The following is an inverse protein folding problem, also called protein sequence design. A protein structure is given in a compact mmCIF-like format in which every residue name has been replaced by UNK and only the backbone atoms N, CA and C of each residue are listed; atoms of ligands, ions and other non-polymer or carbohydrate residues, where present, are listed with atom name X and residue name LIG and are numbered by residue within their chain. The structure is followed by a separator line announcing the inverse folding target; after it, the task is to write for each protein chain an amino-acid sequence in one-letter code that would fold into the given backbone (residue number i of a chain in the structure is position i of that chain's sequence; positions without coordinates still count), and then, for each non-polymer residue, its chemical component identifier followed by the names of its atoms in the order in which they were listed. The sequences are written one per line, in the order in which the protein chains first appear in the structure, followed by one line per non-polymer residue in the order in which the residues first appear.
data_IF_163147468091
#
_entry.id   IF_163147468091
#
_cell.length_a   1.000
_cell.length_b   1.000
_cell.length_c   1.000
_cell.angle_alpha   90.00
_cell.angle_beta   90.00
_cell.angle_gamma   90.00
#
_symmetry.space_group_name_H-M   'P 1'
#
loop_
_entity.id
_entity.type
_entity.pdbx_description
1 polymer ?
#
# COMPACT_ATOMS: atom_id res chain seq x y z
N UNK A 1 31.93 -11.66 -8.94
CA UNK A 1 31.78 -10.74 -7.63
C UNK A 1 32.13 -9.58 -8.67
N UNK A 2 31.51 -8.49 -7.66
CA UNK A 2 30.78 -6.76 -8.28
C UNK A 2 31.90 -6.03 -7.28
N UNK A 3 32.93 -5.27 -7.59
CA UNK A 3 33.46 -4.39 -6.90
C UNK A 3 33.28 -2.58 -7.40
N UNK A 4 33.13 -1.91 -6.53
CA UNK A 4 32.80 0.12 -6.60
C UNK A 4 33.84 0.09 -5.58
N UNK A 5 33.70 1.51 -5.76
CA UNK A 5 34.89 2.45 -4.83
C UNK A 5 33.57 3.49 -4.68
N UNK A 6 33.72 3.88 -3.59
CA UNK A 6 33.03 5.42 -3.30
C UNK A 6 33.60 5.86 -2.10
N UNK A 7 33.78 7.57 -2.11
CA UNK A 7 34.56 8.62 -1.23
C UNK A 7 35.84 7.33 -0.40
N UNK A 8 36.62 6.94 -1.20
CA UNK A 8 37.42 6.46 -0.77
C UNK A 8 37.37 4.77 -0.26
N UNK A 9 36.13 4.25 -0.07
CA UNK A 9 35.54 3.10 0.62
C UNK A 9 35.82 2.41 -0.73
N UNK A 10 36.09 0.87 -0.67
CA UNK A 10 35.94 -0.12 -2.18
C UNK A 10 35.25 -1.49 -1.06
N UNK A 11 34.15 -1.50 -1.86
CA UNK A 11 32.89 -2.17 -1.56
C UNK A 11 32.84 -3.45 -2.95
N UNK A 12 32.57 -4.32 -2.43
CA UNK A 12 33.00 -5.80 -3.13
C UNK A 12 31.76 -7.09 -2.74
N UNK A 13 31.21 -7.22 -3.51
CA UNK A 13 29.65 -8.13 -3.39
C UNK A 13 30.19 -9.35 -3.93
N UNK A 14 29.97 -10.69 -3.36
CA UNK A 14 29.95 -11.93 -3.61
C UNK A 14 28.84 -12.04 -4.24
N UNK A 15 29.23 -12.96 -5.27
CA UNK A 15 28.06 -13.50 -6.31
C UNK A 15 26.34 -13.74 -5.66
N UNK A 16 26.24 -14.27 -4.33
CA UNK A 16 25.12 -14.27 -4.18
C UNK A 16 24.48 -13.45 -3.16
N UNK A 17 25.56 -12.04 -2.67
CA UNK A 17 25.12 -10.93 -2.43
C UNK A 17 24.85 -9.75 -3.32
N UNK A 18 25.41 -10.30 -4.23
CA UNK A 18 24.73 -9.12 -5.45
C UNK A 18 23.72 -9.56 -6.18
N UNK A 19 23.29 -11.20 -6.28
CA UNK A 19 22.06 -11.45 -6.99
C UNK A 19 20.98 -10.61 -5.85
N UNK A 20 21.18 -11.27 -4.32
CA UNK A 20 20.22 -10.55 -3.39
C UNK A 20 19.60 -9.31 -3.54
N UNK A 21 20.76 -8.23 -4.09
CA UNK A 21 20.88 -6.89 -4.37
C UNK A 21 20.03 -7.02 -5.32
N UNK A 22 20.22 -7.77 -6.54
CA UNK A 22 19.36 -7.70 -8.03
C UNK A 22 17.46 -7.85 -7.79
N UNK A 23 17.95 -8.95 -6.54
CA UNK A 23 16.33 -9.20 -5.87
C UNK A 23 15.82 -8.16 -5.29
N UNK A 24 16.22 -7.54 -4.10
CA UNK A 24 15.75 -6.90 -3.59
C UNK A 24 14.74 -6.06 -3.87
N UNK A 25 14.65 -4.98 -4.75
CA UNK A 25 13.85 -3.92 -5.76
C UNK A 25 12.23 -4.94 -5.88
N UNK A 26 12.29 -6.02 -6.50
CA UNK A 26 11.28 -6.80 -6.63
C UNK A 26 10.73 -7.54 -5.41
N UNK A 27 11.77 -7.58 -4.45
CA UNK A 27 10.72 -8.73 -3.00
C UNK A 27 10.33 -7.28 -2.72
N UNK A 28 10.69 -5.89 -2.35
CA UNK A 28 10.51 -5.28 -1.70
C UNK A 28 9.02 -4.44 -2.37
N UNK A 29 8.60 -3.45 -3.78
CA UNK A 29 7.91 -3.61 -4.50
C UNK A 29 6.50 -4.54 -4.50
N UNK A 30 7.09 -5.70 -4.72
CA UNK A 30 5.87 -6.63 -3.89
C UNK A 30 5.15 -7.10 -2.68
N UNK A 31 6.57 -6.73 -2.02
CA UNK A 31 5.14 -6.51 -0.53
C UNK A 31 4.44 -5.42 -0.49
N UNK A 32 5.05 -3.97 -0.91
CA UNK A 32 4.64 -2.88 -0.76
C UNK A 32 3.49 -2.90 -1.74
N UNK A 33 2.97 -3.38 -2.95
CA UNK A 33 2.14 -3.91 -3.76
C UNK A 33 0.94 -4.56 -2.68
N UNK A 34 1.45 -5.56 -2.13
CA UNK A 34 0.23 -6.54 -1.45
C UNK A 34 -0.07 -5.92 0.07
N UNK A 35 0.54 -5.21 0.43
CA UNK A 35 0.63 -3.95 1.64
C UNK A 35 -0.61 -3.04 0.94
N UNK A 36 -0.89 -2.39 -0.07
CA UNK A 36 -0.97 -1.67 -0.79
C UNK A 36 -2.84 -2.53 -1.30
N UNK A 37 -2.80 -3.65 -1.43
CA UNK A 37 -4.04 -4.60 -2.08
C UNK A 37 -4.41 -4.52 -0.64
N UNK A 38 -3.98 -5.05 0.22
CA UNK A 38 -4.54 -5.13 2.00
C UNK A 38 -5.11 -3.65 2.26
N UNK A 39 -4.51 -2.71 2.25
CA UNK A 39 -4.85 -1.52 2.84
C UNK A 39 -6.41 -1.41 2.09
N UNK A 40 -6.39 -1.17 0.62
CA UNK A 40 -7.46 -1.36 -0.59
C UNK A 40 -8.71 -2.32 0.21
N UNK A 41 -8.37 -3.37 0.23
CA UNK A 41 -9.90 -4.08 0.36
C UNK A 41 -10.24 -4.01 2.04
N UNK A 42 -9.20 -3.74 2.93
CA UNK A 42 -9.93 -3.51 4.64
C UNK A 42 -10.30 -2.52 4.55
N UNK A 43 -10.24 -1.54 3.63
CA UNK A 43 -10.48 -0.10 4.08
C UNK A 43 -11.84 0.11 3.11
N UNK A 44 -11.98 -0.58 2.42
CA UNK A 44 -13.28 -0.54 1.33
C UNK A 44 -14.02 -1.80 1.90
N UNK A 45 -14.14 -2.27 2.86
CA UNK A 45 -15.07 -2.76 3.50
C UNK A 45 -16.27 -1.92 4.10
N UNK A 46 -15.37 -0.94 4.92
CA UNK A 46 -16.58 0.09 5.65
C UNK A 46 -17.74 0.48 4.85
N UNK A 47 -17.11 0.80 3.22
CA UNK A 47 -17.81 1.83 2.02
C UNK A 47 -19.10 0.59 1.63
N UNK A 48 -18.68 -0.29 1.45
CA UNK A 48 -19.73 -1.46 1.11
C UNK A 48 -20.80 -2.31 2.15
N UNK A 49 -21.93 -2.40 1.21
CA UNK A 49 -22.76 -3.04 2.34
C UNK A 49 -22.59 -5.30 2.13
N UNK A 50 -22.80 -5.47 3.65
CA UNK A 50 -22.48 -6.86 3.60
C UNK A 50 -23.13 -7.29 2.02
N UNK A 51 -22.30 -8.58 1.44
CA UNK A 51 -22.76 -9.25 0.30
C UNK A 51 -23.57 -10.71 0.53
N UNK A 52 -24.88 -10.23 1.28
CA UNK A 52 -25.08 -11.38 2.29
C UNK A 52 -26.23 -13.13 1.29
N UNK A 53 -26.07 -12.60 -0.21
CA UNK A 53 -26.76 -13.59 -1.22
C UNK A 53 -25.56 -14.26 -1.62
N UNK A 54 -24.65 -14.12 -1.51
CA UNK A 54 -23.77 -15.03 -2.28
C UNK A 54 -23.50 -16.40 -1.97
N UNK A 55 -23.54 -17.16 -3.10
CA UNK A 55 -23.29 -19.04 -2.69
C UNK A 55 -22.38 -19.72 -1.97
N UNK A 56 -21.40 -19.00 -1.17
CA UNK A 56 -20.65 -18.76 0.11
C UNK A 56 -21.31 -18.69 1.38
N UNK A 57 -21.95 -17.62 1.55
CA UNK A 57 -22.83 -17.02 2.41
C UNK A 57 -23.77 -18.37 2.88
N UNK A 58 -24.54 -18.43 1.69
CA UNK A 58 -25.86 -18.85 1.94
C UNK A 58 -25.60 -20.93 2.18
N UNK A 59 -24.45 -21.39 1.88
CA UNK A 59 -23.57 -22.32 1.86
C UNK A 59 -23.13 -22.44 3.70
N UNK A 60 -22.65 -21.35 4.22
CA UNK A 60 -22.08 -21.18 5.46
C UNK A 60 -23.84 -20.52 6.43
N UNK A 61 -25.03 -20.45 5.72
CA UNK A 61 -25.92 -20.17 6.51
C UNK A 61 -27.05 -21.16 6.30
N UNK A 62 -26.78 -22.19 5.74
CA UNK A 62 -27.21 -23.31 5.89
C UNK A 62 -28.41 -23.63 4.94
N UNK A 63 -28.54 -22.33 4.10
CA UNK A 63 -29.85 -22.02 3.47
C UNK A 63 -30.59 -21.02 3.78
N UNK A 64 -30.16 -21.04 5.18
CA UNK A 64 -31.20 -20.19 5.69
C UNK A 64 -30.58 -18.53 5.58
N UNK A 65 -32.20 -17.87 5.11
CA UNK A 65 -32.22 -16.44 4.53
C UNK A 65 -31.34 -15.70 5.90
N UNK A 66 -30.56 -14.75 5.39
CA UNK A 66 -30.18 -13.14 5.76
C UNK A 66 -31.44 -13.36 7.30
N UNK A 67 -31.44 -13.31 8.25
CA UNK A 67 -32.48 -12.61 9.73
C UNK A 67 -33.75 -11.87 8.73
N UNK A 68 -34.64 -11.84 8.59
CA UNK A 68 -35.94 -11.24 8.07
C UNK A 68 -35.19 -9.72 8.35
N UNK A 69 -35.64 -9.10 7.27
CA UNK A 69 -35.67 -7.72 6.77
C UNK A 69 -35.59 -6.47 8.28
N UNK A 70 -36.52 -6.91 9.24
CA UNK A 70 -36.60 -6.97 10.19
C UNK A 70 -35.27 -6.17 11.39
N UNK A 71 -33.97 -6.90 10.82
CA UNK A 71 -32.61 -7.22 11.42
C UNK A 71 -31.55 -6.27 9.92
N UNK A 72 -32.11 -5.56 9.54
CA UNK A 72 -31.01 -4.37 8.84
C UNK A 72 -30.82 -3.38 9.84
N UNK A 73 -29.83 -3.25 10.53
CA UNK A 73 -29.93 -2.08 11.02
C UNK A 73 -30.02 -0.94 10.52
N UNK A 74 -30.98 0.19 11.46
CA UNK A 74 -31.56 1.44 10.51
C UNK A 74 -30.25 1.99 10.18
N UNK A 75 -30.39 2.69 9.54
CA UNK A 75 -29.02 3.50 8.60
C UNK A 75 -28.73 4.55 9.62
N UNK A 76 -29.13 4.96 10.10
CA UNK A 76 -28.97 5.76 11.49
C UNK A 76 -27.76 5.13 12.26
N UNK A 77 -28.20 3.59 12.62
CA UNK A 77 -27.18 3.06 12.91
C UNK A 77 -26.23 2.46 12.87
N UNK A 78 -26.34 2.09 11.08
CA UNK A 78 -25.18 2.03 10.28
C UNK A 78 -24.59 3.27 10.53
N UNK A 79 -24.34 4.10 10.33
CA UNK A 79 -23.98 5.58 10.13
C UNK A 79 -23.14 6.00 11.38
N UNK A 80 -23.99 5.75 12.60
CA UNK A 80 -23.58 5.80 13.95
C UNK A 80 -22.23 4.88 14.62
N UNK A 81 -22.46 4.32 14.34
CA UNK A 81 -21.00 2.77 14.62
C UNK A 81 -20.02 3.15 13.09
N UNK A 82 -20.10 3.51 12.31
CA UNK A 82 -19.46 3.86 11.37
C UNK A 82 -18.66 4.74 11.66
N UNK A 83 -19.06 5.88 12.40
CA UNK A 83 -18.91 7.16 12.85
C UNK A 83 -17.48 6.72 14.06
N UNK A 84 -17.68 6.30 14.73
CA UNK A 84 -17.04 5.69 15.65
C UNK A 84 -15.96 4.54 15.18
N UNK A 85 -15.90 3.71 14.56
CA UNK A 85 -14.98 2.44 14.49
C UNK A 85 -14.31 2.86 13.23
N UNK A 86 -14.72 3.74 12.19
CA UNK A 86 -14.11 3.63 11.16
C UNK A 86 -12.68 4.15 11.88
N UNK A 87 -12.87 5.75 12.58
CA UNK A 87 -11.44 6.67 12.96
C UNK A 87 -10.73 5.62 13.42
N UNK A 88 -10.68 4.86 14.72
CA UNK A 88 -10.31 3.85 15.54
C UNK A 88 -9.48 3.04 15.04
N UNK A 89 -10.24 2.35 13.65
CA UNK A 89 -9.94 1.25 12.75
C UNK A 89 -8.41 1.83 12.51
N UNK A 90 -8.68 3.24 11.70
CA UNK A 90 -7.98 3.46 10.90
C UNK A 90 -6.57 4.01 11.55
N UNK A 91 -6.52 4.65 12.28
CA UNK A 91 -5.75 5.25 13.47
C UNK A 91 -4.59 4.16 13.37
N UNK A 92 -5.25 2.79 14.12
CA UNK A 92 -4.37 1.88 14.56
C UNK A 92 -3.71 1.06 13.24
N UNK A 93 -4.58 0.77 12.19
CA UNK A 93 -3.89 0.04 10.98
C UNK A 93 -2.76 1.06 10.70
N UNK A 94 -2.86 2.69 10.27
CA UNK A 94 -2.39 3.93 9.57
C UNK A 94 -1.15 3.42 10.50
N UNK A 95 -0.75 4.13 11.90
CA UNK A 95 0.65 3.68 12.76
C UNK A 95 0.82 2.71 12.62
N UNK A 96 0.04 1.09 12.29
CA UNK A 96 1.53 0.15 12.06
C UNK A 96 1.79 -0.18 10.75
N UNK A 97 0.40 0.27 9.60
CA UNK A 97 0.87 -0.21 8.79
C UNK A 97 2.36 0.79 8.31
N UNK A 98 2.46 2.06 8.47
CA UNK A 98 3.37 3.09 8.07
C UNK A 98 4.67 2.91 8.19
N UNK A 99 4.92 1.94 9.26
CA UNK A 99 6.37 1.48 9.35
C UNK A 99 6.52 0.30 7.93
N UNK A 100 5.35 -0.77 7.53
CA UNK A 100 5.82 -1.59 6.68
C UNK A 100 5.79 -0.69 5.35
N UNK A 101 4.94 0.39 5.20
CA UNK A 101 5.33 1.54 4.07
C UNK A 101 7.00 1.86 3.83
N UNK A 102 7.27 2.35 5.02
CA UNK A 102 8.37 2.61 4.98
C UNK A 102 9.66 2.06 4.54
N UNK A 103 9.45 0.54 5.53
CA UNK A 103 10.58 -0.17 4.86
C UNK A 103 10.41 -0.98 3.55
N UNK A 104 9.38 -1.05 3.31
CA UNK A 104 9.66 -2.06 2.01
C UNK A 104 9.21 -0.76 0.72
N UNK A 105 9.29 0.47 0.71
CA UNK A 105 9.51 1.07 -0.29
C UNK A 105 10.85 1.98 0.23
N UNK A 106 11.88 1.58 1.04
CA UNK A 106 13.31 2.00 1.43
C UNK A 106 13.81 1.00 0.79
N UNK A 107 13.59 -0.47 1.14
CA UNK A 107 14.39 -1.76 0.54
C UNK A 107 14.31 -1.10 -1.12
N UNK A 108 13.18 -0.83 -1.69
CA UNK A 108 12.84 -1.02 -3.18
C UNK A 108 13.88 0.35 -3.19
N UNK A 109 13.99 1.34 -3.17
CA UNK A 109 14.58 2.19 -3.26
C UNK A 109 15.76 2.54 -3.39
N UNK A 110 16.22 2.40 -2.13
CA UNK A 110 17.84 2.02 -1.72
C UNK A 110 18.63 1.20 -2.20
N UNK A 111 17.98 -0.25 -2.54
CA UNK A 111 18.61 -1.15 -3.17
C UNK A 111 18.50 -0.77 -4.82
N UNK A 112 17.43 -0.65 -5.39
CA UNK A 112 17.73 -0.23 -6.90
C UNK A 112 18.93 1.13 -7.22
N UNK A 113 18.79 2.01 -6.30
CA UNK A 113 19.72 3.12 -6.51
C UNK A 113 21.16 2.44 -6.43
N UNK A 114 21.21 1.01 -5.38
CA UNK A 114 22.52 0.47 -5.27
C UNK A 114 23.07 -0.30 -6.47
N UNK A 115 22.33 -0.77 -7.20
CA UNK A 115 22.00 -1.14 -8.41
C UNK A 115 22.19 -0.98 -9.50
N UNK A 116 22.11 0.63 -9.56
CA UNK A 116 22.50 1.64 -10.62
C UNK A 116 23.21 2.42 -10.57
N UNK A 117 23.76 2.89 -9.34
CA UNK A 117 24.70 3.96 -9.26
C UNK A 117 26.09 2.74 -8.68
N UNK A 118 25.65 2.31 -7.81
CA UNK A 118 27.22 1.13 -7.09
C UNK A 118 27.42 0.15 -7.92
N UNK A 119 26.48 -0.47 -8.12
CA UNK A 119 26.83 -1.98 -9.08
C UNK A 119 25.98 -2.01 -10.26
N UNK A 120 26.69 -1.37 -11.28
CA UNK A 120 25.38 -1.16 -12.69
C UNK A 120 26.30 -1.84 -13.39
N UNK A 121 27.43 -2.79 -13.51
CA UNK A 121 28.06 -3.87 -14.53
C UNK A 121 27.06 -5.28 -13.91
N UNK A 122 26.75 -5.62 -15.67
CA UNK A 122 26.22 -6.80 -15.45
C UNK A 122 24.49 -6.84 -15.49
N UNK A 123 23.80 -5.24 -14.92
CA UNK A 123 22.75 -4.91 -15.41
C UNK A 123 22.31 -5.17 -16.75
N UNK A 124 22.83 -4.81 -18.09
CA UNK A 124 22.97 -5.06 -19.33
C UNK A 124 21.39 -3.97 -19.83
N UNK A 125 20.87 -4.81 -20.60
CA UNK A 125 19.30 -4.18 -21.29
C UNK A 125 18.18 -4.39 -20.12
N UNK A 126 18.39 -5.00 -18.80
CA UNK A 126 17.64 -4.89 -17.44
C UNK A 126 17.97 -3.06 -16.86
N UNK A 127 19.04 -2.58 -16.96
CA UNK A 127 19.45 -1.50 -16.25
C UNK A 127 18.15 -0.43 -16.67
N UNK A 128 17.13 -0.02 -17.83
CA UNK A 128 16.36 0.82 -18.09
C UNK A 128 14.96 0.54 -17.44
N UNK A 129 14.67 -0.72 -16.45
CA UNK A 129 13.81 -1.48 -16.24
C UNK A 129 13.70 -1.12 -14.31
N UNK A 130 14.86 -0.97 -14.47
CA UNK A 130 15.15 -0.73 -12.73
C UNK A 130 15.10 0.73 -12.90
N UNK A 131 15.54 1.79 -13.50
CA UNK A 131 15.38 3.05 -13.62
C UNK A 131 14.35 3.81 -13.75
N UNK A 132 13.27 3.07 -14.54
CA UNK A 132 12.38 3.05 -14.70
C UNK A 132 11.31 2.64 -13.48
N UNK A 133 11.21 1.48 -13.30
CA UNK A 133 11.14 0.69 -11.88
C UNK A 133 11.33 2.32 -10.30
N UNK A 134 12.44 2.39 -10.08
CA UNK A 134 12.54 3.52 -9.46
C UNK A 134 12.25 5.05 -9.38
N UNK A 135 11.82 5.51 -10.72
CA UNK A 135 11.30 6.24 -11.06
C UNK A 135 9.90 6.27 -10.07
N UNK A 136 8.84 4.97 -11.13
CA UNK A 136 7.71 4.89 -10.37
C UNK A 136 7.64 4.62 -8.54
N UNK A 137 8.58 3.91 -8.28
CA UNK A 137 8.97 3.58 -6.85
C UNK A 137 8.73 4.91 -5.69
N UNK A 138 9.99 5.86 -6.40
CA UNK A 138 9.99 7.41 -5.93
C UNK A 138 8.50 8.34 -5.95
N UNK A 139 7.95 8.27 -7.74
CA UNK A 139 6.56 8.87 -7.64
C UNK A 139 5.57 7.99 -6.60
N UNK A 140 5.58 6.77 -5.90
CA UNK A 140 4.56 6.64 -4.84
C UNK A 140 4.48 7.90 -3.93
N UNK A 141 5.34 8.48 -3.75
CA UNK A 141 5.32 9.60 -2.89
C UNK A 141 4.80 10.50 -3.30
N UNK A 142 4.52 11.38 -4.46
CA UNK A 142 4.18 12.06 -4.70
C UNK A 142 2.78 12.18 -4.73
N UNK A 143 2.11 11.35 -4.03
CA UNK A 143 0.26 11.00 -3.53
C UNK A 143 0.24 11.09 -2.16
N UNK A 144 1.56 11.57 -1.08
CA UNK A 144 1.47 12.04 0.02
C UNK A 144 0.09 12.98 0.70
N UNK A 145 0.56 14.41 -0.44
CA UNK A 145 -0.53 15.56 -0.24
C UNK A 145 -1.79 14.99 -0.93
N UNK A 146 -2.34 14.29 -1.59
CA UNK A 146 -3.30 13.79 -1.70
C UNK A 146 -4.09 12.68 -0.60
N UNK A 147 -3.47 12.33 0.16
CA UNK A 147 -4.30 11.86 0.98
C UNK A 147 -3.95 12.37 2.62
N UNK A 148 -3.12 12.89 2.58
CA UNK A 148 -2.88 14.08 3.94
C UNK A 148 -4.07 14.57 4.41
N UNK A 149 -5.12 15.28 4.11
CA UNK A 149 -6.24 16.17 4.58
C UNK A 149 -6.85 14.67 5.09
N UNK A 150 -7.19 13.49 4.37
CA UNK A 150 -8.40 13.08 5.00
C UNK A 150 -7.62 12.27 6.22
N UNK A 151 -6.36 11.43 6.17
CA UNK A 151 -5.54 11.17 7.33
C UNK A 151 -5.81 12.15 8.75
N UNK A 152 -5.46 13.31 7.97
CA UNK A 152 -5.70 14.62 9.36
C UNK A 152 -7.11 14.36 10.07
N UNK A 153 -7.75 14.67 8.95
CA UNK A 153 -9.27 14.36 9.87
C UNK A 153 -10.06 13.36 10.88
N UNK A 154 -8.93 11.87 9.87
CA UNK A 154 -9.46 10.41 10.57
C UNK A 154 -9.04 10.66 12.03
N UNK A 155 -7.65 11.24 12.23
CA UNK A 155 -6.55 11.04 13.43
C UNK A 155 -7.58 12.26 14.22
N UNK A 156 -8.07 13.33 13.63
CA UNK A 156 -9.02 14.35 14.53
C UNK A 156 -10.23 14.04 14.78
N UNK A 157 -10.94 13.13 14.04
CA UNK A 157 -12.06 12.24 14.58
C UNK A 157 -11.78 11.19 15.92
N UNK A 158 -10.81 11.22 15.79
CA UNK A 158 -10.25 9.64 16.77
C UNK A 158 -9.67 10.45 17.80
N UNK A 159 -9.02 11.21 18.10
CA UNK A 159 -8.60 12.12 19.02
C UNK A 159 -9.22 12.65 19.80
N UNK A 160 -10.15 14.14 19.62
CA UNK A 160 -10.70 14.77 20.41
C UNK A 160 -12.24 14.32 20.62
N UNK A 161 -12.31 12.99 19.93
CA UNK A 161 -13.76 12.71 20.34
C UNK A 161 -14.54 12.83 19.63
N UNK A 162 -16.03 11.91 19.63
CA UNK A 162 -17.26 12.70 18.60
C UNK A 162 -17.69 13.00 19.82
N UNK A 163 -17.90 14.63 20.14
CA UNK A 163 -19.08 15.74 20.25
C UNK A 163 -18.19 17.08 20.16
N UNK A 164 -18.50 17.72 19.03
CA UNK A 164 -18.81 19.17 19.02
C UNK A 164 -20.06 18.99 18.11
N UNK A 165 -21.38 19.25 18.57
CA UNK A 165 -22.41 19.74 17.95
C UNK A 165 -21.73 20.94 17.45
N UNK A 166 -21.88 21.24 15.66
CA UNK A 166 -21.66 22.39 15.30
C UNK A 166 -20.58 22.66 14.63
N UNK A 167 -20.62 22.29 12.93
CA UNK A 167 -19.41 22.85 12.06
C UNK A 167 -18.25 22.25 12.33
N UNK A 168 -18.10 21.63 10.97
CA UNK A 168 -17.12 21.14 10.35
C UNK A 168 -15.97 20.30 10.24
N UNK A 169 -16.50 18.78 10.81
CA UNK A 169 -15.81 17.50 10.71
C UNK A 169 -16.37 16.88 9.55
N UNK A 170 -15.84 16.06 8.21
CA UNK A 170 -16.25 15.52 7.41
C UNK A 170 -16.61 14.15 8.00
N UNK A 171 -17.65 13.63 7.36
CA UNK A 171 -18.18 12.60 7.44
C UNK A 171 -16.68 11.26 7.27
N UNK A 172 -16.63 10.52 8.39
CA UNK A 172 -15.56 9.18 8.73
C UNK A 172 -15.53 8.86 6.86
N UNK A 173 -16.71 8.44 6.75
CA UNK A 173 -16.88 7.41 5.51
C UNK A 173 -16.63 8.19 3.93
N UNK A 174 -17.01 9.50 4.11
CA UNK A 174 -16.18 10.67 3.30
C UNK A 174 -14.42 10.50 2.97
N UNK A 175 -13.94 10.97 4.31
CA UNK A 175 -12.54 10.64 4.74
C UNK A 175 -12.03 9.17 4.25
N UNK A 176 -12.93 8.32 4.21
CA UNK A 176 -12.16 6.78 3.97
C UNK A 176 -11.94 6.59 1.94
N UNK A 177 -13.41 7.46 1.61
CA UNK A 177 -13.52 7.58 0.48
C UNK A 177 -12.65 8.19 -0.47
N UNK A 178 -12.46 9.41 -0.06
CA UNK A 178 -11.31 9.74 -0.51
C UNK A 178 -10.01 9.38 -0.45
N UNK A 179 -9.70 8.70 0.69
CA UNK A 179 -8.13 8.00 0.91
C UNK A 179 -8.00 6.90 -0.07
N UNK A 180 -9.01 6.07 -0.36
CA UNK A 180 -9.00 4.97 -1.05
C UNK A 180 -9.19 5.42 -2.29
N UNK A 181 -9.81 6.32 -2.96
CA UNK A 181 -9.78 6.77 -3.94
C UNK A 181 -8.43 7.30 -4.77
N UNK A 182 -7.35 8.11 -3.64
CA UNK A 182 -6.13 8.54 -4.41
C UNK A 182 -5.21 7.13 -4.18
N UNK A 183 -5.40 6.37 -2.85
CA UNK A 183 -4.40 5.02 -2.92
C UNK A 183 -4.98 4.02 -3.87
N UNK A 184 -6.21 4.14 -4.39
CA UNK A 184 -6.53 3.05 -5.81
C UNK A 184 -5.66 3.44 -6.78
N UNK A 185 -6.00 4.82 -7.32
CA UNK A 185 -4.73 5.11 -8.19
C UNK A 185 -3.53 4.80 -8.10
N UNK A 186 -2.68 5.28 -7.02
CA UNK A 186 -1.32 5.39 -6.05
C UNK A 186 -0.92 3.89 -6.64
N UNK A 187 -1.98 2.83 -6.47
CA UNK A 187 -1.52 1.24 -6.37
C UNK A 187 -1.63 0.86 -7.70
N UNK A 188 -2.87 0.71 -8.36
CA UNK A 188 -3.02 0.24 -9.73
C UNK A 188 -1.60 1.16 -11.09
N UNK A 189 -1.27 2.38 -10.50
CA UNK A 189 -0.25 3.27 -11.28
C UNK A 189 0.92 3.21 -10.94
N UNK A 190 1.94 3.92 -10.30
CA UNK A 190 3.14 3.67 -9.66
C UNK A 190 3.62 2.85 -9.13
N UNK A 191 3.10 1.84 -7.70
CA UNK A 191 3.21 0.58 -7.58
C UNK A 191 3.15 -0.58 -8.47
N UNK A 192 1.83 -0.73 -9.32
CA UNK A 192 2.16 -1.80 -9.96
C UNK A 192 3.36 -1.67 -11.45
N UNK A 193 3.11 -0.24 -11.69
CA UNK A 193 4.48 -0.09 -12.76
C UNK A 193 5.77 -0.27 -11.92
N UNK A 194 5.99 0.40 -10.74
CA UNK A 194 7.03 -0.54 -10.26
C UNK A 194 7.65 -2.02 -9.92
N UNK A 195 6.36 -2.56 -9.64
CA UNK A 195 6.35 -4.17 -10.00
C UNK A 195 6.65 -4.38 -10.79
N UNK A 196 6.33 -4.08 -12.34
CA UNK A 196 6.35 -5.13 -13.24
C UNK A 196 7.20 -4.69 -13.79
N UNK A 197 8.40 -3.54 -13.86
CA UNK A 197 9.42 -3.03 -14.11
C UNK A 197 10.70 -3.68 -13.20
N UNK A 198 10.41 -3.61 -12.31
CA UNK A 198 11.38 -4.55 -11.40
C UNK A 198 11.92 -6.24 -11.94
N UNK A 199 10.18 -6.49 -12.04
CA UNK A 199 9.91 -8.02 -12.18
C UNK A 199 10.99 -8.29 -13.54
N UNK A 200 10.50 -7.26 -14.69
CA UNK A 200 10.98 -7.69 -15.51
C UNK A 200 12.37 -7.68 -15.76
N UNK A 201 12.93 -6.91 -15.41
CA UNK A 201 14.65 -6.04 -14.80
C UNK A 201 15.01 -7.47 -14.13
N UNK A 202 14.85 -8.32 -13.17
CA UNK A 202 15.21 -9.12 -12.16
C UNK A 202 15.32 -10.33 -13.28
N UNK A 203 13.95 -10.43 -14.23
CA UNK A 203 14.09 -11.76 -15.01
C UNK A 203 15.75 -11.42 -16.44
N UNK A 204 15.38 -10.30 -16.41
CA UNK A 204 16.40 -9.96 -17.49
C UNK A 204 18.08 -9.84 -17.12
N UNK A 205 18.25 -9.74 -15.70
CA UNK A 205 19.54 -9.33 -14.96
C UNK A 205 20.05 -10.92 -15.13
N UNK A 206 19.04 -11.76 -14.59
CA UNK A 206 19.33 -12.85 -13.61
C UNK A 206 19.26 -14.30 -14.46
N UNK A 207 18.30 -13.93 -16.00
CA UNK A 207 18.09 -15.12 -16.59
C UNK A 207 19.41 -14.65 -17.88
N UNK A 208 20.38 -15.74 -18.36
CA UNK A 208 21.36 -15.58 -18.92
C UNK A 208 20.51 -15.53 -20.68
#
# INVERSE_FOLDING_TARGET
MATTTILGLTLTLSPPALTALRLAPLLGSTGSLTHAYMEWLTTTSFLHTPRTTSTLTLTMTQGKPSPSATLVPNKDQIAAAKAIVIPIWFVNFFHTGLYSVIGLNGITTYTSLANILLFPTGLGLGKSWYVVGLAAAVGHYFFVPGVMGSVARLFDICVKGQAVEGEGRGDAVDCVREWVGVHKVRMLTVDLCAWVCFAVGVVRVLTP
#
